data_IF_161674610769
#
_entry.id   IF_161674610769
#
_cell.length_a   1.000
_cell.length_b   1.000
_cell.length_c   1.000
_cell.angle_alpha   90.00
_cell.angle_beta   90.00
_cell.angle_gamma   90.00
#
_symmetry.space_group_name_H-M   'P 1'
#
loop_
_entity.id
_entity.type
_entity.pdbx_description
1 polymer ?
#
# COMPACT_ATOMS: atom_id res chain seq x y z
N UNK A 1 45.31 -29.84 -17.70
CA UNK A 1 44.46 -28.12 -17.02
C UNK A 1 43.39 -27.90 -17.89
N UNK A 2 43.61 -27.55 -19.47
CA UNK A 2 42.23 -26.97 -20.02
C UNK A 2 41.16 -27.77 -19.71
N UNK A 3 41.23 -29.13 -19.54
CA UNK A 3 39.64 -29.81 -19.33
C UNK A 3 38.93 -29.02 -17.78
N UNK A 4 39.58 -28.60 -16.81
CA UNK A 4 39.18 -27.94 -15.70
C UNK A 4 38.54 -26.60 -15.35
N UNK A 5 39.45 -25.72 -16.62
CA UNK A 5 39.02 -24.63 -16.70
C UNK A 5 37.80 -24.44 -17.54
N UNK A 6 37.71 -25.71 -18.30
CA UNK A 6 36.22 -25.82 -19.45
C UNK A 6 35.09 -26.13 -19.01
N UNK A 7 34.89 -26.89 -17.86
CA UNK A 7 34.47 -27.41 -16.73
C UNK A 7 33.58 -26.20 -16.15
N UNK A 8 34.75 -25.33 -15.57
CA UNK A 8 34.30 -24.33 -14.53
C UNK A 8 33.50 -23.04 -15.21
N UNK A 9 33.91 -22.75 -16.52
CA UNK A 9 32.99 -21.85 -17.52
C UNK A 9 31.88 -22.61 -17.60
N UNK A 10 31.75 -23.60 -17.69
CA UNK A 10 30.25 -24.23 -17.92
C UNK A 10 29.68 -24.32 -16.74
N UNK A 11 30.28 -24.40 -15.90
CA UNK A 11 29.64 -24.13 -14.02
C UNK A 11 29.60 -22.54 -13.96
N UNK A 12 29.87 -22.12 -13.95
CA UNK A 12 29.92 -20.50 -13.82
C UNK A 12 28.60 -19.58 -14.82
N UNK A 13 28.58 -20.57 -16.34
CA UNK A 13 27.56 -19.71 -17.14
C UNK A 13 26.22 -20.78 -16.91
N UNK A 14 26.46 -21.57 -16.54
CA UNK A 14 24.85 -22.40 -15.79
C UNK A 14 24.38 -21.57 -14.26
N UNK A 15 25.22 -21.22 -13.65
CA UNK A 15 25.14 -20.55 -12.52
C UNK A 15 24.47 -18.58 -12.36
N UNK A 16 25.15 -18.36 -14.03
CA UNK A 16 24.53 -17.19 -14.13
C UNK A 16 23.11 -17.21 -15.33
N UNK A 17 23.16 -18.33 -15.68
CA UNK A 17 21.51 -18.57 -16.12
C UNK A 17 20.65 -18.78 -15.20
N UNK A 18 20.87 -19.60 -13.97
CA UNK A 18 20.17 -19.83 -13.09
C UNK A 18 20.06 -18.58 -12.07
N UNK A 19 20.86 -17.26 -12.22
CA UNK A 19 20.55 -16.64 -10.93
C UNK A 19 19.91 -15.74 -12.25
N UNK A 20 20.05 -15.57 -13.39
CA UNK A 20 19.42 -14.68 -14.09
C UNK A 20 17.23 -14.45 -13.95
N UNK A 21 17.43 -16.63 -14.13
CA UNK A 21 16.09 -16.98 -13.55
C UNK A 21 15.32 -16.16 -12.29
N UNK A 22 16.42 -16.61 -11.16
CA UNK A 22 15.73 -16.61 -10.29
C UNK A 22 15.62 -15.04 -9.95
N UNK A 23 16.66 -13.46 -11.02
CA UNK A 23 15.91 -12.71 -10.98
C UNK A 23 14.64 -12.68 -11.25
N UNK A 24 14.46 -13.08 -12.52
CA UNK A 24 13.44 -13.20 -13.39
C UNK A 24 11.91 -13.55 -13.09
N UNK A 25 11.94 -14.44 -12.03
CA UNK A 25 10.96 -15.35 -11.40
C UNK A 25 10.69 -14.88 -9.90
N UNK A 26 11.07 -14.17 -9.38
CA UNK A 26 11.33 -13.59 -8.05
C UNK A 26 10.88 -11.87 -8.07
N UNK A 27 9.00 -12.32 -8.00
CA UNK A 27 8.50 -10.95 -8.33
C UNK A 27 9.23 -9.49 -6.82
N UNK A 28 9.27 -10.09 -5.57
CA UNK A 28 10.14 -9.48 -4.77
C UNK A 28 11.50 -8.34 -5.43
N UNK A 29 12.19 -9.29 -5.93
CA UNK A 29 13.63 -8.61 -6.28
C UNK A 29 13.39 -8.18 -8.12
N UNK A 30 12.17 -8.40 -8.77
CA UNK A 30 11.78 -7.44 -9.56
C UNK A 30 10.95 -6.10 -8.73
N UNK A 31 10.25 -6.54 -7.60
CA UNK A 31 9.32 -5.13 -7.16
C UNK A 31 10.77 -4.26 -7.25
N UNK A 32 11.92 -4.57 -6.20
CA UNK A 32 12.93 -3.72 -5.82
C UNK A 32 13.71 -3.22 -7.15
N UNK A 33 13.84 -3.81 -8.14
CA UNK A 33 14.80 -3.43 -9.53
C UNK A 33 13.34 -2.30 -9.71
N UNK A 34 12.88 -2.57 -10.36
CA UNK A 34 11.72 -2.23 -10.76
C UNK A 34 11.46 -0.03 -10.06
N UNK A 35 11.65 -0.34 -8.67
CA UNK A 35 11.21 0.96 -7.99
C UNK A 35 12.79 1.46 -8.25
N UNK A 36 14.14 1.45 -8.17
CA UNK A 36 15.24 1.69 -8.00
C UNK A 36 15.26 2.07 -9.95
N UNK A 37 14.96 1.50 -10.70
CA UNK A 37 14.71 1.77 -12.29
C UNK A 37 13.80 2.88 -12.35
N UNK A 38 12.52 3.02 -11.51
CA UNK A 38 11.55 4.03 -11.91
C UNK A 38 12.05 5.56 -11.00
N UNK A 39 12.78 5.30 -9.81
CA UNK A 39 13.48 6.86 -9.58
C UNK A 39 14.37 6.80 -10.44
N UNK A 40 15.27 6.09 -10.97
CA UNK A 40 16.23 6.89 -12.15
C UNK A 40 15.90 7.12 -13.38
N UNK A 41 14.41 7.31 -13.84
CA UNK A 41 14.22 7.14 -15.09
C UNK A 41 13.19 8.30 -15.15
N UNK A 42 12.12 8.68 -13.60
CA UNK A 42 11.14 9.66 -13.61
C UNK A 42 11.42 10.67 -12.38
N UNK A 43 11.35 12.01 -12.56
CA UNK A 43 11.33 12.76 -11.30
C UNK A 43 10.20 12.50 -10.67
N UNK A 44 10.65 12.03 -9.30
CA UNK A 44 9.10 11.32 -8.88
C UNK A 44 9.42 11.89 -7.17
N UNK A 45 9.35 13.14 -7.19
CA UNK A 45 9.11 14.04 -6.07
C UNK A 45 7.99 13.92 -4.80
N UNK A 46 8.28 13.94 -3.83
CA UNK A 46 7.02 13.47 -2.96
C UNK A 46 5.88 14.07 -2.93
N UNK A 47 5.02 14.56 -3.19
CA UNK A 47 3.63 15.03 -3.22
C UNK A 47 3.41 15.76 -1.19
N UNK A 48 3.45 16.75 -1.07
CA UNK A 48 3.39 17.42 0.00
C UNK A 48 1.74 18.47 -0.06
N UNK A 49 1.26 18.28 -1.09
CA UNK A 49 -0.25 18.95 -1.25
C UNK A 49 -1.54 18.29 -1.79
N UNK A 50 -2.22 18.63 -1.20
CA UNK A 50 -3.65 17.85 -2.01
C UNK A 50 -3.41 18.11 -3.12
N UNK A 51 -3.02 19.60 -3.97
CA UNK A 51 -3.43 19.63 -5.25
C UNK A 51 -1.97 18.63 -6.06
N UNK A 52 -1.34 18.11 -5.19
CA UNK A 52 0.07 17.12 -6.26
C UNK A 52 -0.81 15.55 -5.91
N UNK A 53 -1.27 15.81 -4.77
CA UNK A 53 -1.75 14.10 -4.77
C UNK A 53 -2.83 13.76 -5.58
N UNK A 54 -3.46 15.44 -5.84
CA UNK A 54 -4.42 14.71 -6.74
C UNK A 54 -4.27 14.85 -8.55
N UNK A 55 -2.76 15.52 -8.45
CA UNK A 55 -2.42 15.63 -9.97
C UNK A 55 -1.89 14.26 -10.72
N UNK A 56 -1.22 13.70 -9.23
CA UNK A 56 -0.85 12.14 -9.74
C UNK A 56 -1.82 11.08 -9.58
N UNK A 57 -3.27 11.44 -9.22
CA UNK A 57 -4.01 10.52 -8.96
C UNK A 57 -4.38 9.88 -10.48
N UNK A 58 -4.90 11.60 -10.85
CA UNK A 58 -5.51 11.98 -12.25
C UNK A 58 -5.14 11.55 -13.70
N UNK A 59 -3.55 11.11 -13.29
CA UNK A 59 -2.49 10.17 -14.37
C UNK A 59 -3.04 8.89 -14.57
N UNK A 60 -3.78 8.48 -13.36
CA UNK A 60 -3.76 6.60 -13.74
C UNK A 60 -5.30 6.54 -14.11
N UNK A 61 -5.54 5.98 -15.04
CA UNK A 61 -6.93 5.89 -15.84
C UNK A 61 -7.92 4.91 -14.63
N UNK A 62 -9.01 5.14 -14.96
CA UNK A 62 -10.13 4.64 -13.69
C UNK A 62 -11.00 4.01 -14.25
N UNK A 63 -11.88 3.23 -13.67
CA UNK A 63 -12.83 2.64 -14.88
C UNK A 63 -13.58 1.85 -13.03
N UNK A 64 -15.38 1.84 -13.58
CA UNK A 64 -16.49 1.51 -12.64
C UNK A 64 -16.45 -0.17 -12.55
N UNK A 65 -16.86 -0.53 -11.52
CA UNK A 65 -17.54 -1.68 -10.97
C UNK A 65 -17.62 -2.66 -12.29
N UNK A 66 -18.48 -2.29 -12.97
CA UNK A 66 -18.86 -2.68 -14.62
C UNK A 66 -18.04 -3.38 -15.05
N UNK A 67 -16.60 -2.48 -15.20
CA UNK A 67 -16.11 -3.07 -15.83
C UNK A 67 -15.31 -3.88 -15.60
N UNK A 68 -15.35 -4.35 -14.18
CA UNK A 68 -14.02 -5.66 -13.85
C UNK A 68 -14.69 -6.64 -14.29
N UNK A 69 -13.14 -7.26 -14.93
CA UNK A 69 -13.57 -8.70 -15.35
C UNK A 69 -14.42 -9.85 -14.20
N UNK A 70 -14.05 -10.89 -14.84
CA UNK A 70 -15.38 -11.80 -14.05
C UNK A 70 -13.82 -12.92 -13.78
N UNK A 71 -13.05 -12.81 -14.10
CA UNK A 71 -12.11 -13.68 -12.82
C UNK A 71 -11.72 -13.29 -12.03
N UNK A 72 -11.27 -11.35 -12.58
CA UNK A 72 -10.81 -10.96 -11.05
C UNK A 72 -12.16 -10.82 -9.99
N UNK A 73 -13.18 -10.75 -10.56
CA UNK A 73 -14.60 -10.49 -9.55
C UNK A 73 -15.00 -11.71 -8.67
N UNK A 74 -14.41 -13.23 -9.59
CA UNK A 74 -14.46 -14.26 -8.88
C UNK A 74 -13.49 -14.27 -7.43
N UNK A 75 -11.99 -14.66 -8.12
CA UNK A 75 -10.95 -14.22 -7.08
C UNK A 75 -10.93 -13.64 -6.42
N UNK A 76 -11.37 -12.52 -6.44
CA UNK A 76 -11.38 -11.29 -5.21
C UNK A 76 -12.97 -11.52 -4.11
N UNK A 77 -13.63 -12.38 -4.53
CA UNK A 77 -15.24 -12.73 -3.81
C UNK A 77 -16.13 -11.31 -4.52
N UNK A 78 -15.56 -10.00 -5.15
CA UNK A 78 -16.51 -8.97 -5.23
C UNK A 78 -18.17 -9.00 -5.53
N UNK A 79 -17.93 -9.88 -6.40
CA UNK A 79 -19.14 -10.21 -6.66
C UNK A 79 -20.23 -10.95 -5.62
N UNK A 80 -20.02 -11.24 -4.39
CA UNK A 80 -21.02 -12.40 -3.61
C UNK A 80 -21.95 -11.26 -3.13
N UNK A 81 -22.71 -11.53 -2.42
CA UNK A 81 -24.07 -10.49 -2.23
C UNK A 81 -23.59 -9.61 -1.27
N UNK A 82 -23.00 -10.01 -0.20
CA UNK A 82 -22.37 -9.30 1.37
C UNK A 82 -21.30 -8.48 0.45
N UNK A 83 -20.69 -8.37 -0.30
CA UNK A 83 -19.50 -7.78 -1.14
C UNK A 83 -19.80 -6.82 -1.86
N UNK A 84 -20.67 -6.68 -2.86
CA UNK A 84 -20.89 -5.98 -3.93
C UNK A 84 -21.11 -5.15 -3.92
N UNK A 85 -22.45 -4.77 -2.78
CA UNK A 85 -22.97 -3.78 -2.20
C UNK A 85 -22.17 -2.36 -1.63
N UNK A 86 -20.99 -2.80 -0.99
CA UNK A 86 -20.03 -1.75 -0.49
C UNK A 86 -18.81 -1.73 -1.44
N UNK A 87 -18.85 -2.35 -2.96
CA UNK A 87 -17.88 -2.04 -3.91
C UNK A 87 -18.77 -1.59 -5.20
N UNK A 88 -19.69 -1.79 -5.55
CA UNK A 88 -20.46 -1.61 -6.88
C UNK A 88 -20.27 -0.08 -6.82
N UNK A 89 -20.31 0.46 -6.24
CA UNK A 89 -20.53 2.28 -6.63
C UNK A 89 -18.62 2.81 -6.54
N UNK A 90 -18.36 2.43 -6.35
CA UNK A 90 -16.41 3.26 -6.37
C UNK A 90 -15.50 3.18 -7.50
N UNK A 91 -15.23 3.90 -7.41
CA UNK A 91 -13.74 4.17 -8.55
C UNK A 91 -12.89 3.43 -8.17
N UNK A 92 -12.51 2.71 -9.25
CA UNK A 92 -11.07 1.61 -9.39
C UNK A 92 -10.29 2.42 -10.25
N UNK A 93 -8.93 2.46 -9.74
CA UNK A 93 -7.53 2.89 -10.41
C UNK A 93 -7.42 1.47 -11.23
N UNK A 94 -6.91 1.92 -12.24
CA UNK A 94 -6.24 0.68 -13.55
C UNK A 94 -4.88 0.84 -13.40
N UNK A 95 -4.25 0.00 -11.97
CA UNK A 95 -2.93 0.84 -11.23
C UNK A 95 -2.05 -0.38 -12.66
N UNK A 96 -1.14 0.16 -13.49
CA UNK A 96 0.09 -0.58 -14.11
C UNK A 96 1.21 -0.27 -13.24
N UNK A 97 2.08 -1.46 -13.30
CA UNK A 97 3.48 -1.81 -12.81
C UNK A 97 4.12 -0.46 -12.72
N UNK A 98 4.83 0.58 -13.62
CA UNK A 98 4.39 1.88 -13.43
C UNK A 98 4.06 2.45 -12.45
N UNK A 99 3.04 2.39 -12.39
CA UNK A 99 2.35 3.20 -11.47
C UNK A 99 2.55 3.20 -9.89
N UNK A 100 2.43 1.66 -9.63
CA UNK A 100 3.65 1.15 -8.23
C UNK A 100 4.42 1.70 -7.52
N UNK A 101 5.13 2.39 -8.37
CA UNK A 101 6.25 3.25 -7.62
C UNK A 101 6.20 4.72 -7.97
N UNK A 102 5.17 5.17 -8.17
CA UNK A 102 4.83 6.71 -8.36
C UNK A 102 4.37 7.08 -6.39
N UNK A 103 5.53 7.73 -6.10
CA UNK A 103 4.93 8.49 -4.98
C UNK A 103 3.60 9.27 -4.70
N UNK A 104 2.73 9.13 -4.09
CA UNK A 104 1.47 9.36 -4.57
C UNK A 104 0.92 10.32 -2.33
N UNK A 105 1.68 10.00 -1.76
CA UNK A 105 1.37 10.84 -0.54
C UNK A 105 2.93 11.16 0.50
N UNK A 106 3.24 12.15 0.70
CA UNK A 106 5.10 12.27 1.15
C UNK A 106 5.85 11.21 0.05
N UNK A 107 6.76 10.41 1.44
CA UNK A 107 7.56 9.89 0.68
C UNK A 107 6.65 8.11 0.70
N UNK A 108 5.55 8.26 0.76
CA UNK A 108 4.97 6.93 0.26
C UNK A 108 4.22 6.48 -1.17
N UNK A 109 5.07 5.53 -1.83
CA UNK A 109 4.41 5.07 -2.59
C UNK A 109 3.11 4.17 -2.92
N UNK A 110 2.46 4.56 -4.27
CA UNK A 110 1.46 3.73 -4.34
C UNK A 110 0.96 2.53 -4.28
N UNK A 111 2.06 1.62 -4.38
CA UNK A 111 1.96 -0.08 -3.94
C UNK A 111 2.23 -0.25 -2.34
N UNK A 112 2.17 0.65 -1.43
CA UNK A 112 2.21 0.31 0.02
C UNK A 112 0.85 0.44 0.67
N UNK A 113 -0.61 1.28 -0.70
CA UNK A 113 -1.77 1.28 -0.23
C UNK A 113 -2.36 0.11 -0.96
N UNK A 114 -1.50 -0.81 -1.68
CA UNK A 114 -2.56 -2.23 -2.28
C UNK A 114 -2.26 -3.28 -1.73
N UNK A 115 -3.05 -4.09 -1.84
CA UNK A 115 -3.16 -5.38 -1.46
C UNK A 115 -1.96 -6.22 -2.35
N UNK A 116 -0.80 -7.29 -1.49
CA UNK A 116 0.48 -7.70 -2.10
C UNK A 116 -0.47 -8.97 -2.70
N UNK A 117 -0.93 -9.35 -3.35
CA UNK A 117 -1.93 -10.10 -3.69
C UNK A 117 -1.46 -10.74 -5.12
N UNK A 118 -2.00 -12.00 -5.58
CA UNK A 118 -1.72 -12.59 -7.66
C UNK A 118 -1.58 -11.24 -8.32
N UNK A 119 -2.54 -10.56 -8.31
CA UNK A 119 -2.72 -9.56 -9.30
C UNK A 119 -1.41 -8.60 -9.37
N UNK A 120 -1.36 -8.51 -8.06
CA UNK A 120 -0.19 -7.43 -7.63
C UNK A 120 1.26 -8.14 -8.21
N UNK A 121 1.45 -9.19 -8.12
CA UNK A 121 2.25 -10.19 -8.25
C UNK A 121 2.72 -10.20 -9.82
N UNK A 122 1.72 -10.92 -10.28
CA UNK A 122 1.24 -10.73 -11.69
C UNK A 122 1.67 -9.67 -12.64
N UNK A 123 0.84 -8.16 -12.37
CA UNK A 123 1.34 -7.14 -12.53
C UNK A 123 2.65 -7.25 -12.86
N UNK A 124 3.67 -6.89 -11.50
CA UNK A 124 4.99 -6.71 -11.48
C UNK A 124 5.96 -7.60 -12.58
N UNK A 125 5.43 -9.23 -12.23
CA UNK A 125 6.01 -9.79 -13.68
C UNK A 125 5.64 -9.44 -14.98
N UNK A 126 4.86 -8.72 -15.33
CA UNK A 126 4.36 -8.48 -16.26
C UNK A 126 3.14 -9.34 -17.38
N UNK A 127 2.44 -10.20 -16.22
CA UNK A 127 2.04 -11.08 -16.94
C UNK A 127 -0.14 -10.35 -16.67
N UNK A 128 -0.20 -9.56 -15.88
CA UNK A 128 -1.40 -8.45 -15.98
C UNK A 128 -0.99 -6.74 -15.98
N UNK A 129 -1.61 -6.54 -17.08
CA UNK A 129 -1.29 -5.35 -17.23
C UNK A 129 -1.88 -4.12 -16.31
N UNK A 130 -2.84 -4.59 -15.25
CA UNK A 130 -2.66 -3.32 -14.79
C UNK A 130 -3.70 -3.99 -13.09
N UNK A 131 -3.60 -3.86 -12.40
CA UNK A 131 -4.05 -4.16 -10.91
C UNK A 131 -5.12 -3.45 -10.60
N UNK A 132 -6.75 -3.64 -10.72
CA UNK A 132 -7.88 -2.64 -10.59
C UNK A 132 -7.68 -2.31 -8.49
N UNK A 133 -7.86 -1.33 -8.53
CA UNK A 133 -7.54 -0.74 -6.79
C UNK A 133 -8.81 0.36 -6.29
N UNK A 134 -9.61 -0.02 -5.65
CA UNK A 134 -10.37 0.83 -5.18
C UNK A 134 -9.89 1.68 -4.20
N UNK A 135 -10.01 3.24 -4.58
CA UNK A 135 -8.81 4.14 -4.05
C UNK A 135 -10.09 5.39 -3.45
N UNK A 136 -9.58 5.68 -1.94
CA UNK A 136 -10.59 6.80 -1.74
C UNK A 136 -9.51 7.73 -1.66
N UNK A 137 -8.95 8.76 -2.41
CA UNK A 137 -8.40 10.02 -1.95
C UNK A 137 -8.24 10.54 -0.77
N UNK A 138 -9.16 10.80 -0.35
CA UNK A 138 -9.67 11.22 0.98
C UNK A 138 -8.49 10.52 1.98
N UNK A 139 -8.14 9.29 2.02
CA UNK A 139 -7.39 8.73 2.78
C UNK A 139 -5.51 9.34 2.62
N UNK A 140 -4.95 9.68 1.44
CA UNK A 140 -3.92 9.78 1.38
C UNK A 140 -3.89 11.58 1.61
N UNK A 141 -5.11 12.43 1.70
CA UNK A 141 -5.10 13.75 2.04
C UNK A 141 -4.93 13.47 4.00
N UNK A 142 -5.56 12.68 4.42
CA UNK A 142 -5.72 12.32 5.70
C UNK A 142 -4.09 12.03 6.30
N UNK A 143 -3.41 11.43 5.66
CA UNK A 143 -1.69 10.84 5.88
C UNK A 143 -1.10 12.27 5.43
N UNK A 144 -1.21 12.74 4.92
CA UNK A 144 -0.60 14.20 4.33
C UNK A 144 -0.93 14.64 5.51
N UNK A 145 -2.17 15.24 5.67
CA UNK A 145 -2.49 15.97 7.55
C UNK A 145 -2.02 15.37 8.78
N UNK A 146 -1.15 14.42 8.43
CA UNK A 146 -1.00 13.52 9.33
C UNK A 146 1.08 13.80 9.60
N UNK A 147 1.29 13.64 8.32
CA UNK A 147 3.20 13.65 8.17
C UNK A 147 2.90 15.55 8.46
N UNK A 148 1.53 16.32 8.18
CA UNK A 148 1.70 18.10 8.96
C UNK A 148 2.02 18.24 9.85
N UNK A 149 1.33 16.95 10.55
CA UNK A 149 0.46 17.87 12.03
C UNK A 149 2.33 17.34 12.47
N UNK A 150 2.71 15.98 11.99
CA UNK A 150 3.70 15.66 13.00
C UNK A 150 5.16 16.35 13.26
N UNK A 151 5.08 16.63 11.41
CA UNK A 151 6.33 18.36 11.32
C UNK A 151 6.17 19.17 12.08
N UNK A 152 4.77 19.91 11.89
CA UNK A 152 4.37 21.08 12.83
C UNK A 152 4.80 20.75 14.21
N UNK A 153 4.05 19.92 14.83
CA UNK A 153 4.80 19.41 16.30
C UNK A 153 6.51 19.13 16.60
N UNK A 154 6.94 19.40 15.98
CA UNK A 154 8.79 18.94 16.22
C UNK A 154 8.56 17.54 16.32
N UNK A 155 7.74 16.67 16.04
CA UNK A 155 8.19 15.21 15.94
C UNK A 155 8.32 14.51 14.36
N UNK A 156 9.27 12.98 14.39
CA UNK A 156 9.66 12.69 13.15
C UNK A 156 8.66 12.61 12.18
N UNK A 157 8.25 13.04 11.24
CA UNK A 157 7.35 12.57 10.29
C UNK A 157 7.57 10.78 9.43
N UNK A 158 8.77 10.83 9.18
CA UNK A 158 9.46 9.24 8.97
C UNK A 158 9.20 8.15 10.15
N UNK A 159 8.71 8.56 11.05
CA UNK A 159 8.84 7.39 12.48
C UNK A 159 7.55 6.42 12.35
N UNK A 160 7.08 6.05 11.09
CA UNK A 160 6.08 5.33 10.35
C UNK A 160 6.19 4.97 9.34
N UNK A 161 5.64 3.66 8.97
CA UNK A 161 5.86 3.01 7.95
C UNK A 161 4.17 2.63 7.33
N UNK A 162 3.66 2.60 6.22
CA UNK A 162 2.34 2.33 5.80
C UNK A 162 2.54 0.70 5.34
N UNK A 163 1.64 -0.21 6.09
CA UNK A 163 2.21 -1.76 6.05
C UNK A 163 0.79 -2.18 5.55
N UNK A 164 -0.30 -1.85 5.43
CA UNK A 164 -1.29 -2.54 4.49
C UNK A 164 -2.44 -1.28 3.89
N UNK A 165 -2.93 -1.29 2.90
CA UNK A 165 -3.73 -0.25 2.35
C UNK A 165 -4.93 -0.79 2.35
N UNK A 166 -5.83 -0.94 0.94
CA UNK A 166 -6.31 -1.66 -0.06
C UNK A 166 -6.52 -3.22 0.61
N UNK A 167 -7.40 -4.24 0.72
CA UNK A 167 -7.50 -5.64 0.58
C UNK A 167 -8.64 -6.11 0.21
N UNK A 168 -9.23 -6.80 -0.89
CA UNK A 168 -9.60 -7.23 -1.53
C UNK A 168 -10.70 -8.27 -0.30
N UNK A 169 -11.64 -8.43 -0.75
CA UNK A 169 -12.83 -9.44 0.13
C UNK A 169 -11.99 -10.62 0.25
N UNK A 170 -11.43 -11.15 -0.56
CA UNK A 170 -11.36 -12.89 -0.39
C UNK A 170 -9.97 -12.73 0.38
N UNK A 171 -9.19 -11.49 0.21
CA UNK A 171 -7.63 -11.23 1.28
C UNK A 171 -7.92 -11.14 2.54
N UNK A 172 -9.13 -10.23 2.86
CA UNK A 172 -9.59 -9.93 3.92
C UNK A 172 -9.80 -10.95 4.44
N UNK A 173 -10.63 -12.00 3.71
CA UNK A 173 -11.59 -13.12 4.81
C UNK A 173 -10.12 -14.10 5.19
N UNK A 174 -9.20 -13.98 4.38
CA UNK A 174 -8.27 -14.95 4.41
C UNK A 174 -7.19 -14.68 5.81
N UNK A 175 -6.99 -13.31 5.87
CA UNK A 175 -6.47 -13.10 7.00
C UNK A 175 -7.52 -12.35 8.47
N UNK A 176 -8.65 -13.08 8.71
CA UNK A 176 -9.43 -12.84 9.08
C UNK A 176 -9.83 -11.16 9.36
N UNK A 177 -9.89 -11.13 8.72
CA UNK A 177 -10.14 -9.21 8.95
C UNK A 177 -12.08 -9.61 9.22
N UNK A 178 -12.53 -7.87 9.66
CA UNK A 178 -14.11 -7.65 9.73
C UNK A 178 -14.79 -7.98 8.39
N UNK A 179 -15.63 -8.75 8.55
CA UNK A 179 -16.58 -8.07 7.24
C UNK A 179 -17.12 -7.23 6.61
N UNK A 180 -16.96 -5.91 7.62
CA UNK A 180 -17.22 -4.22 6.89
C UNK A 180 -16.31 -3.48 6.95
N UNK A 181 -15.26 -4.54 6.74
CA UNK A 181 -13.57 -3.34 6.96
C UNK A 181 -13.62 -2.39 5.81
N UNK A 182 -13.27 -1.25 5.90
CA UNK A 182 -13.08 -0.45 5.21
C UNK A 182 -11.48 -0.31 4.47
N UNK A 183 -10.91 -1.47 4.74
CA UNK A 183 -9.73 -1.80 3.63
C UNK A 183 -10.24 -1.92 2.65
N UNK A 184 -11.68 -2.96 2.23
CA UNK A 184 -12.21 -3.25 1.31
C UNK A 184 -12.59 -2.45 0.49
N UNK A 185 -13.25 -1.20 0.59
CA UNK A 185 -13.36 0.04 0.15
C UNK A 185 -12.61 0.75 -0.59
N UNK A 186 -11.31 0.50 0.42
CA UNK A 186 -10.10 1.49 0.03
C UNK A 186 -10.02 3.07 0.72
N UNK A 187 -10.65 2.56 1.83
CA UNK A 187 -10.75 3.77 2.71
C UNK A 187 -10.16 3.76 3.84
N UNK A 188 -9.06 2.90 4.16
CA UNK A 188 -8.05 2.75 5.26
C UNK A 188 -6.66 2.40 5.13
N UNK A 189 -5.96 2.39 6.28
CA UNK A 189 -4.88 1.86 6.00
C UNK A 189 -4.24 1.72 7.65
N UNK A 190 -3.69 0.65 7.58
CA UNK A 190 -2.78 0.05 8.97
C UNK A 190 -1.51 0.51 8.45
N UNK A 191 -0.73 1.23 9.75
CA UNK A 191 0.91 1.55 9.91
C UNK A 191 1.66 1.20 11.13
N UNK A 192 2.32 0.45 11.00
CA UNK A 192 3.72 0.50 11.95
C UNK A 192 4.36 1.97 12.52
N UNK A 193 4.41 2.03 13.67
CA UNK A 193 5.34 3.30 14.39
C UNK A 193 6.12 2.85 14.92
N UNK A 194 7.27 3.38 14.70
CA UNK A 194 8.73 3.32 15.07
C UNK A 194 9.00 4.70 16.44
N UNK A 195 10.15 5.25 15.89
CA UNK A 195 10.74 6.10 16.63
C UNK A 195 9.96 7.94 16.29
N UNK A 196 9.13 8.15 16.67
CA UNK A 196 8.11 9.41 16.50
C UNK A 196 8.79 10.53 17.16
N UNK A 197 8.94 10.48 18.85
CA UNK A 197 9.63 11.25 19.56
C UNK A 197 11.12 12.09 19.52
N UNK A 198 11.48 11.23 18.43
CA UNK A 198 13.44 11.32 18.10
C UNK A 198 14.20 10.94 18.98
N UNK A 199 13.53 10.03 20.23
CA UNK A 199 14.82 9.84 21.25
C UNK A 199 15.62 8.37 21.09
N UNK A 200 15.48 7.94 20.01
CA UNK A 200 16.11 6.73 19.31
C UNK A 200 15.28 5.86 19.85
N UNK A 201 14.19 5.03 20.79
CA UNK A 201 13.47 4.42 20.84
C UNK A 201 11.98 3.94 20.12
N UNK A 202 11.29 2.59 19.71
CA UNK A 202 10.37 2.77 19.23
C UNK A 202 9.58 2.03 20.27
N UNK A 203 8.44 3.24 21.10
CA UNK A 203 8.16 2.18 22.27
C UNK A 203 6.92 2.59 21.94
N UNK A 204 5.78 2.54 23.49
CA UNK A 204 4.47 2.92 23.17
C UNK A 204 4.00 4.79 23.47
N UNK A 205 4.56 5.35 23.65
CA UNK A 205 4.75 6.74 23.49
C UNK A 205 5.03 7.21 22.19
N UNK A 206 5.51 6.57 21.41
CA UNK A 206 5.43 7.31 19.75
C UNK A 206 4.00 6.83 18.85
N UNK A 207 3.57 5.59 19.21
CA UNK A 207 2.36 5.03 19.05
C UNK A 207 0.92 5.66 19.90
N UNK A 208 1.58 6.58 20.99
CA UNK A 208 0.43 7.38 21.22
C UNK A 208 0.32 8.94 21.14
N UNK A 209 1.52 9.32 20.62
CA UNK A 209 1.46 10.80 19.59
C UNK A 209 0.80 10.48 18.92
N UNK A 210 0.78 9.44 17.82
CA UNK A 210 -0.05 9.38 16.85
C UNK A 210 -1.58 8.96 16.93
N UNK A 211 -1.89 8.66 17.47
CA UNK A 211 -3.03 7.93 18.21
C UNK A 211 -3.81 9.48 18.73
N UNK A 212 -3.42 10.45 19.65
CA UNK A 212 -3.30 11.53 19.70
C UNK A 212 -3.46 12.48 18.66
N UNK A 213 -2.80 12.45 17.87
CA UNK A 213 -2.95 12.98 16.64
C UNK A 213 -4.02 12.98 16.06
N UNK A 214 -4.17 11.80 15.70
CA UNK A 214 -5.70 11.48 14.62
C UNK A 214 -6.48 11.39 15.44
N UNK A 215 -6.82 11.23 16.41
CA UNK A 215 -8.42 11.56 17.50
C UNK A 215 -7.94 13.13 17.53
N UNK A 216 -7.28 13.64 17.31
CA UNK A 216 -7.49 15.17 18.56
C UNK A 216 -7.53 16.27 16.85
N UNK A 217 -6.92 15.90 15.56
CA UNK A 217 -6.47 16.82 14.99
C UNK A 217 -7.19 16.33 13.64
N UNK A 218 -6.81 15.02 13.16
CA UNK A 218 -6.69 14.24 12.05
C UNK A 218 -8.03 13.79 11.62
N UNK A 219 -8.66 12.84 12.17
CA UNK A 219 -9.50 11.90 12.15
C UNK A 219 -10.53 12.48 12.58
N UNK A 220 -10.59 12.54 13.78
CA UNK A 220 -11.87 13.42 14.94
C UNK A 220 -13.04 12.74 14.70
N UNK A 221 -14.17 13.29 14.70
CA UNK A 221 -15.36 12.52 14.68
C UNK A 221 -15.94 11.99 12.69
N UNK A 222 -15.41 12.16 12.13
CA UNK A 222 -15.38 11.91 10.45
C UNK A 222 -14.70 10.78 9.85
N UNK A 223 -14.23 9.66 10.85
CA UNK A 223 -13.58 8.54 10.61
C UNK A 223 -13.34 7.32 11.75
N UNK A 224 -12.38 6.72 11.57
CA UNK A 224 -11.91 5.13 12.14
C UNK A 224 -10.51 5.31 13.04
N UNK A 225 -10.42 4.67 14.08
CA UNK A 225 -9.15 4.98 14.48
C UNK A 225 -8.96 3.31 15.35
N UNK A 226 -8.26 2.26 14.88
CA UNK A 226 -8.17 0.85 15.97
C UNK A 226 -6.49 1.39 16.58
N UNK A 227 -6.71 1.32 17.71
CA UNK A 227 -5.76 1.38 18.31
C UNK A 227 -4.50 -0.19 18.83
N UNK A 228 -5.60 -1.14 18.74
CA UNK A 228 -4.34 -2.45 18.29
C UNK A 228 -3.13 -2.69 20.05
N UNK A 229 -4.14 -2.13 21.11
CA UNK A 229 -2.59 -2.30 22.34
C UNK A 229 -1.83 -3.23 22.33
N UNK A 230 -0.76 -3.05 23.29
CA UNK A 230 0.32 -3.90 23.00
C UNK A 230 1.35 -4.38 21.36
N UNK A 231 0.79 -3.66 20.42
CA UNK A 231 1.57 -3.53 19.24
C UNK A 231 2.12 -2.22 18.93
N UNK A 232 2.69 -2.10 17.76
CA UNK A 232 3.13 -0.44 16.91
C UNK A 232 2.31 -0.35 16.27
N UNK A 233 1.19 -0.95 15.60
CA UNK A 233 0.19 -0.80 14.74
C UNK A 233 -1.06 -0.09 15.32
N UNK A 234 -1.18 0.81 14.15
CA UNK A 234 -2.44 2.28 14.38
C UNK A 234 -3.12 1.86 12.93
N UNK A 235 -4.45 1.71 12.96
CA UNK A 235 -5.35 1.57 11.98
C UNK A 235 -6.07 2.91 11.89
N UNK A 236 -6.48 3.55 10.89
CA UNK A 236 -7.19 4.77 10.59
C UNK A 236 -8.04 4.53 9.23
N UNK A 237 -9.01 4.94 9.21
CA UNK A 237 -9.81 5.10 8.11
C UNK A 237 -10.72 6.59 7.90
N UNK A 238 -11.44 6.80 6.89
CA UNK A 238 -12.09 7.97 6.41
C UNK A 238 -14.03 7.70 6.22
N UNK A 239 -14.08 6.58 6.81
CA UNK A 239 -15.96 6.17 6.93
C UNK A 239 -16.38 7.22 7.23
N UNK A 240 -16.39 8.54 7.45
CA UNK A 240 -16.91 9.29 7.16
C UNK A 240 -17.86 9.32 8.95
N UNK A 241 -17.83 9.21 9.98
CA UNK A 241 -18.24 8.91 11.28
C UNK A 241 -17.62 7.99 11.98
N UNK A 242 -17.27 8.72 13.39
CA UNK A 242 -16.53 7.95 14.70
C UNK A 242 -16.81 6.84 14.68
N UNK A 243 -15.41 6.01 14.42
CA UNK A 243 -15.35 4.49 15.70
C UNK A 243 -13.98 4.39 16.27
N UNK A 244 -13.98 3.97 17.38
CA UNK A 244 -12.31 3.53 17.92
C UNK A 244 -12.46 2.28 18.39
N UNK A 245 -11.49 1.46 18.04
CA UNK A 245 -11.69 0.20 19.01
C UNK A 245 -10.41 -0.83 19.02
N UNK A 246 -10.13 -1.57 20.20
CA UNK A 246 -8.84 -1.91 20.72
C UNK A 246 -8.79 -3.37 20.26
N UNK A 247 -9.30 -3.93 19.24
CA UNK A 247 -9.26 -5.11 19.07
C UNK A 247 -8.66 -4.90 17.48
N UNK A 248 -8.02 -6.40 17.22
CA UNK A 248 -7.52 -6.83 15.51
C UNK A 248 -8.80 -7.41 14.50
#
# INVERSE_FOLDING_TARGET
MKRRTKNNLKTFAVLVVLFVLFIKTNWRVQDRLYEILYDLRHSNHPPYSKKEITDVLSSIPTMSYDQLDGEYLEYTKSAKPKYKPLLKDLTYYRVKRSDLNKRVVGPFRLKQFMCNDEYYTDCILGKEEFVPCPINPELFFKTLDLLDKLNQLGYNEDGFVIVNGHRHPAYNEKIGGAKLSRHIKGEAVDISVYDIDGDSYSDQRDKQIILDILDKYIIKDKGGIGLYPGTHNVHYDVRGTKARWNSF
#
